data_IF_528038015709
#
_entry.id   IF_528038015709
#
_cell.length_a   1.000
_cell.length_b   1.000
_cell.length_c   1.000
_cell.angle_alpha   90.00
_cell.angle_beta   90.00
_cell.angle_gamma   90.00
#
_symmetry.space_group_name_H-M   'P 1'
#
loop_
_entity.id
_entity.type
_entity.pdbx_description
1 polymer ?
#
# COMPACT_ATOMS: atom_id res chain seq x y z
N UNK A 1 7.62 -4.97 10.23
CA UNK A 1 6.28 -4.42 9.18
C UNK A 1 5.93 -3.10 8.72
N UNK A 2 5.83 -2.93 7.29
CA UNK A 2 5.84 -1.62 6.93
C UNK A 2 4.32 -1.75 6.05
N UNK A 3 3.43 -0.87 6.39
CA UNK A 3 2.10 -0.78 5.66
C UNK A 3 2.11 0.42 5.17
N UNK A 4 1.70 0.57 3.86
CA UNK A 4 1.85 1.45 3.11
C UNK A 4 0.42 1.56 2.21
N UNK A 5 0.14 2.68 1.70
CA UNK A 5 -0.71 3.48 -0.10
C UNK A 5 -0.12 4.27 -0.39
N UNK A 6 -0.57 4.39 -1.99
CA UNK A 6 0.13 4.88 -2.71
C UNK A 6 -0.73 5.68 -3.65
N UNK A 7 -0.48 6.94 -4.05
CA UNK A 7 -1.69 7.82 -4.77
C UNK A 7 -0.55 8.01 -5.99
N UNK A 8 -1.29 8.22 -7.06
CA UNK A 8 -0.64 8.35 -8.69
C UNK A 8 -1.34 9.07 -9.44
N UNK A 9 -0.92 9.69 -10.45
CA UNK A 9 -1.76 10.61 -11.55
C UNK A 9 -1.50 10.23 -12.73
N UNK A 10 -3.31 9.65 -13.23
CA UNK A 10 -3.10 10.14 -14.78
C UNK A 10 -3.38 11.15 -15.49
N UNK A 11 -3.10 10.98 -16.96
CA UNK A 11 -3.69 12.69 -17.43
C UNK A 11 -4.80 12.46 -18.38
N UNK A 12 -5.57 12.94 -18.42
CA UNK A 12 -6.89 12.56 -18.73
C UNK A 12 -7.34 12.32 -19.92
N UNK A 13 -6.30 12.64 -21.00
CA UNK A 13 -6.54 11.60 -22.79
C UNK A 13 -6.32 10.14 -21.88
N UNK A 14 -5.48 9.63 -21.35
CA UNK A 14 -5.16 8.33 -20.52
C UNK A 14 -6.17 7.50 -19.61
N UNK A 15 -7.26 8.40 -19.44
CA UNK A 15 -8.74 8.23 -18.20
C UNK A 15 -9.59 7.30 -18.74
N UNK A 16 -9.54 6.90 -20.13
CA UNK A 16 -10.62 6.14 -21.25
C UNK A 16 -10.08 4.88 -21.55
N UNK A 17 -8.50 5.14 -21.80
CA UNK A 17 -7.68 4.01 -22.46
C UNK A 17 -7.53 2.61 -21.80
N UNK A 18 -8.03 2.53 -20.38
CA UNK A 18 -8.19 1.27 -19.32
C UNK A 18 -8.66 0.02 -19.57
N UNK A 19 -8.25 -1.11 -20.26
CA UNK A 19 -8.79 -2.56 -20.07
C UNK A 19 -9.53 -2.78 -18.99
N UNK A 20 -9.45 -2.01 -17.92
CA UNK A 20 -9.91 -2.27 -16.75
C UNK A 20 -10.15 -1.48 -15.42
N UNK A 21 -10.73 -1.43 -14.48
CA UNK A 21 -10.82 -0.39 -13.04
C UNK A 21 -9.64 0.17 -12.84
N UNK A 22 -8.72 -0.46 -12.79
CA UNK A 22 -7.27 0.52 -12.69
C UNK A 22 -6.74 0.75 -14.06
N UNK A 23 -6.78 2.32 -14.05
CA UNK A 23 -6.50 3.20 -14.98
C UNK A 23 -5.18 3.65 -15.40
N UNK A 24 -4.58 3.83 -13.55
CA UNK A 24 -2.85 4.34 -13.83
C UNK A 24 -1.74 3.42 -14.41
N UNK A 25 -1.25 3.21 -15.15
CA UNK A 25 0.11 2.58 -16.01
C UNK A 25 0.93 2.67 -15.29
N UNK A 26 1.93 2.68 -14.51
CA UNK A 26 3.08 3.06 -13.85
C UNK A 26 4.21 3.24 -14.99
N UNK A 27 3.90 1.98 -16.08
CA UNK A 27 4.94 2.24 -16.62
C UNK A 27 4.96 3.50 -18.33
N UNK A 28 4.01 4.32 -18.37
CA UNK A 28 3.80 4.76 -18.88
C UNK A 28 4.24 6.03 -18.44
N UNK A 29 4.90 7.20 -19.42
CA UNK A 29 6.12 8.44 -19.34
C UNK A 29 4.55 9.47 -18.42
N UNK A 30 3.86 9.38 -19.08
CA UNK A 30 2.78 10.94 -18.39
C UNK A 30 1.92 10.37 -17.38
N UNK A 31 1.87 9.33 -16.80
CA UNK A 31 1.74 8.81 -15.37
C UNK A 31 2.80 9.23 -14.44
N UNK A 32 2.28 9.80 -13.14
CA UNK A 32 2.70 10.33 -12.15
C UNK A 32 3.02 10.00 -11.18
N UNK A 33 3.83 9.28 -10.23
CA UNK A 33 3.67 8.87 -8.55
C UNK A 33 3.61 9.81 -7.82
N UNK A 34 2.67 10.07 -7.30
CA UNK A 34 2.04 11.09 -6.47
C UNK A 34 2.40 11.25 -4.83
N UNK A 35 3.10 9.99 -4.43
CA UNK A 35 3.63 9.76 -3.26
C UNK A 35 2.58 8.72 -2.86
N UNK A 36 2.44 9.04 -0.99
CA UNK A 36 1.48 7.71 -0.38
C UNK A 36 2.02 7.99 1.08
N UNK A 37 1.51 7.26 2.28
CA UNK A 37 1.07 6.85 3.34
C UNK A 37 1.81 6.02 3.93
N UNK A 38 3.13 5.71 5.21
CA UNK A 38 3.44 5.02 5.69
C UNK A 38 3.39 4.60 6.81
N UNK A 39 3.10 3.56 7.47
CA UNK A 39 3.27 3.19 8.64
C UNK A 39 3.99 2.01 9.11
N UNK A 40 4.91 2.08 10.68
CA UNK A 40 5.61 0.90 10.36
C UNK A 40 4.97 0.43 12.21
N UNK A 41 5.08 -0.96 12.03
CA UNK A 41 4.72 -2.00 12.92
C UNK A 41 5.67 -3.04 13.01
N UNK A 42 5.84 -3.70 14.62
CA UNK A 42 6.57 -4.71 14.69
C UNK A 42 5.67 -5.82 15.15
N UNK A 43 5.97 -6.95 14.97
CA UNK A 43 5.66 -7.84 14.51
C UNK A 43 4.48 -8.33 15.74
N UNK A 44 4.70 -8.21 16.87
CA UNK A 44 4.18 -8.02 18.28
C UNK A 44 3.64 -7.03 18.92
N UNK A 45 3.87 -6.17 18.23
CA UNK A 45 3.06 -4.34 18.81
C UNK A 45 1.89 -4.52 18.48
N UNK A 46 0.96 -4.07 19.25
CA UNK A 46 -0.74 -3.76 18.68
C UNK A 46 -0.37 -2.61 17.74
N UNK A 47 -1.55 -2.57 16.78
CA UNK A 47 -1.44 -1.39 16.16
C UNK A 47 -2.52 -0.35 17.07
N UNK A 48 -1.86 0.88 17.36
CA UNK A 48 -2.26 1.95 18.48
C UNK A 48 -3.90 2.44 17.73
N UNK A 49 -4.54 2.96 18.40
CA UNK A 49 -6.17 3.53 17.90
C UNK A 49 -5.41 4.89 17.14
N UNK A 50 -4.39 5.55 17.63
CA UNK A 50 -4.21 6.98 16.61
C UNK A 50 -2.86 6.47 16.08
N UNK A 51 -2.88 5.66 14.96
CA UNK A 51 -1.41 5.46 14.52
C UNK A 51 -0.99 7.15 14.00
N UNK A 52 0.31 6.82 14.06
CA UNK A 52 0.62 8.49 13.52
C UNK A 52 0.98 7.79 12.17
N UNK A 53 0.76 8.17 10.97
CA UNK A 53 1.09 7.85 9.44
C UNK A 53 1.79 9.16 8.70
N UNK A 54 3.19 8.36 8.56
CA UNK A 54 4.00 9.31 8.27
C UNK A 54 4.02 9.41 6.30
N UNK A 55 4.15 10.90 5.79
CA UNK A 55 3.79 10.77 4.42
C UNK A 55 4.68 11.29 3.76
N UNK A 56 4.81 10.22 2.12
CA UNK A 56 5.87 11.37 1.30
C UNK A 56 5.71 11.29 0.29
N UNK A 57 5.49 13.01 -0.04
CA UNK A 57 4.65 13.74 -1.45
C UNK A 57 5.57 13.83 -2.15
N UNK A 58 5.69 13.78 -3.84
CA UNK A 58 5.95 14.60 -4.80
C UNK A 58 6.46 16.08 -4.54
N UNK A 59 5.03 16.73 -3.97
CA UNK A 59 5.54 18.05 -3.62
C UNK A 59 6.62 18.64 -2.89
N UNK A 60 6.83 17.39 -1.85
CA UNK A 60 7.93 17.87 -0.97
C UNK A 60 9.05 17.54 -1.81
N UNK A 61 9.22 16.62 -2.82
CA UNK A 61 10.53 16.90 -3.20
C UNK A 61 10.79 17.56 -4.46
N UNK A 62 11.53 17.89 -4.82
CA UNK A 62 11.76 18.42 -6.44
C UNK A 62 11.42 17.77 -7.91
N UNK A 63 11.62 16.18 -7.38
CA UNK A 63 11.11 15.41 -8.54
C UNK A 63 11.20 14.03 -8.44
N UNK A 64 10.38 13.29 -8.93
CA UNK A 64 9.61 11.88 -8.69
C UNK A 64 10.96 11.00 -8.46
N UNK A 65 11.80 10.97 -9.52
CA UNK A 65 13.05 10.71 -8.76
C UNK A 65 13.77 10.81 -7.47
N UNK A 66 13.82 12.16 -6.50
CA UNK A 66 13.70 12.30 -5.37
C UNK A 66 12.92 11.81 -4.12
N UNK A 67 11.54 11.44 -4.94
CA UNK A 67 10.67 10.95 -4.05
C UNK A 67 10.98 9.44 -3.82
N UNK A 68 11.87 8.81 -5.26
CA UNK A 68 11.23 7.30 -4.97
C UNK A 68 12.76 7.10 -4.17
N UNK A 69 14.10 7.67 -4.32
CA UNK A 69 14.98 8.31 -3.40
C UNK A 69 14.53 7.90 -1.88
N UNK A 70 13.54 8.58 -1.47
CA UNK A 70 12.97 8.43 -0.33
C UNK A 70 12.60 7.30 0.05
N UNK A 71 11.57 7.06 -0.61
CA UNK A 71 10.87 5.43 -0.52
C UNK A 71 11.74 4.49 -0.45
N UNK A 72 12.39 4.47 -1.31
CA UNK A 72 13.81 3.40 -1.04
C UNK A 72 14.36 3.30 0.41
N UNK A 73 14.87 4.70 0.48
CA UNK A 73 15.39 4.79 1.72
C UNK A 73 14.71 3.96 2.97
N UNK A 74 13.18 4.69 3.17
CA UNK A 74 12.62 3.84 3.84
C UNK A 74 11.87 2.38 4.05
N UNK A 75 12.05 1.72 2.50
CA UNK A 75 11.77 0.16 2.95
C UNK A 75 13.47 -0.57 3.16
N UNK A 76 14.37 0.27 3.10
CA UNK A 76 15.62 -0.09 3.31
C UNK A 76 15.68 -0.34 5.14
N UNK A 77 15.34 1.12 5.37
CA UNK A 77 15.41 1.36 6.63
C UNK A 77 14.57 0.43 7.59
N UNK A 78 13.29 -0.08 6.79
CA UNK A 78 12.06 -1.29 7.80
C UNK A 78 12.85 -2.47 7.25
N UNK A 79 13.54 -2.93 6.46
CA UNK A 79 13.77 -4.31 6.50
C UNK A 79 15.03 -4.85 7.34
N UNK A 80 16.00 -3.54 7.51
CA UNK A 80 17.15 -3.76 8.87
C UNK A 80 16.45 -3.48 10.40
N UNK A 81 15.13 -2.84 10.54
CA UNK A 81 14.62 -2.49 11.31
C UNK A 81 13.99 -4.39 11.92
N UNK A 82 12.77 -5.17 11.01
CA UNK A 82 12.54 -6.38 10.87
C UNK A 82 13.43 -7.02 11.02
N UNK A 83 14.78 -7.15 10.08
CA UNK A 83 15.35 -8.14 10.57
C UNK A 83 16.18 -7.93 12.50
N UNK A 84 16.22 -6.91 13.15
CA UNK A 84 16.60 -7.04 14.08
C UNK A 84 15.96 -7.41 15.07
N UNK A 85 14.25 -7.16 14.71
CA UNK A 85 13.53 -7.61 15.60
C UNK A 85 13.60 -9.01 15.60
N UNK A 86 14.35 -9.79 15.06
CA UNK A 86 14.66 -11.69 15.22
C UNK A 86 13.06 -12.37 15.04
N UNK A 87 11.93 -11.84 14.76
CA UNK A 87 10.49 -12.23 14.88
C UNK A 87 10.76 -13.68 14.37
N UNK A 88 9.72 -14.70 14.87
CA UNK A 88 9.77 -15.62 14.20
C UNK A 88 8.33 -16.19 14.19
N UNK A 89 7.78 -16.77 12.47
CA UNK A 89 6.80 -17.23 12.07
C UNK A 89 6.71 -18.41 11.61
N UNK A 90 5.62 -19.75 12.46
CA UNK A 90 5.54 -21.14 12.58
C UNK A 90 7.34 -21.50 13.13
N UNK A 91 7.92 -20.93 13.52
CA UNK A 91 9.34 -21.57 13.78
C UNK A 91 10.53 -20.94 12.92
N UNK A 92 10.23 -20.19 12.24
CA UNK A 92 10.83 -19.61 11.11
C UNK A 92 11.35 -17.92 10.97
N UNK A 93 12.80 -17.78 10.97
CA UNK A 93 12.76 -16.55 10.89
C UNK A 93 12.21 -15.29 9.92
N UNK A 94 11.50 -14.16 10.22
CA UNK A 94 10.97 -13.48 9.47
C UNK A 94 12.35 -12.39 8.58
N UNK A 95 12.99 -13.18 7.67
CA UNK A 95 14.23 -12.63 7.50
C UNK A 95 14.04 -11.23 6.10
N UNK A 96 12.67 -11.67 5.43
CA UNK A 96 12.35 -10.58 4.40
C UNK A 96 11.28 -9.63 5.08
N UNK A 97 10.94 -8.59 4.09
CA UNK A 97 10.45 -6.87 4.76
C UNK A 97 9.19 -7.24 4.50
N UNK A 98 8.03 -7.89 5.65
CA UNK A 98 7.18 -7.97 5.39
C UNK A 98 5.78 -6.53 5.52
N UNK A 99 5.47 -6.33 4.18
CA UNK A 99 4.89 -5.26 3.88
C UNK A 99 3.10 -5.88 3.35
N UNK A 100 2.30 -4.59 3.55
CA UNK A 100 1.14 -4.61 3.52
C UNK A 100 0.19 -3.66 3.26
N UNK A 101 -1.06 -3.58 2.53
CA UNK A 101 -1.78 -3.01 2.42
C UNK A 101 -3.12 -3.80 1.63
N UNK A 102 -3.89 -2.83 0.92
CA UNK A 102 -5.01 -3.53 -0.01
C UNK A 102 -4.72 -3.05 -1.50
N UNK A 103 -4.37 -4.07 -2.36
CA UNK A 103 -4.03 -3.88 -3.81
C UNK A 103 -2.54 -3.56 -3.78
N UNK A 104 -1.75 -3.79 -2.84
CA UNK A 104 -0.34 -3.60 -2.83
C UNK A 104 0.36 -4.06 -3.92
N UNK A 105 -0.51 -5.73 -4.11
CA UNK A 105 0.24 -6.91 -5.24
C UNK A 105 0.26 -6.33 -6.80
N UNK A 106 -1.11 -5.72 -6.53
CA UNK A 106 -1.52 -5.30 -8.35
C UNK A 106 -0.75 -4.04 -8.70
N UNK A 107 -0.77 -3.00 -7.66
CA UNK A 107 -0.22 -1.39 -8.12
C UNK A 107 0.59 -1.05 -7.45
N UNK A 108 0.45 -0.86 -6.14
CA UNK A 108 2.00 -0.36 -5.08
C UNK A 108 3.11 -0.63 -5.61
N UNK A 109 3.49 -2.32 -4.98
CA UNK A 109 5.12 -2.54 -5.97
C UNK A 109 4.93 -2.64 -7.08
N UNK A 110 4.69 -2.86 -8.14
CA UNK A 110 4.64 -2.60 -9.15
C UNK A 110 5.05 -1.30 -9.65
N UNK A 111 4.23 -0.21 -9.39
CA UNK A 111 4.38 1.11 -9.83
C UNK A 111 5.67 1.53 -9.42
N UNK A 112 6.33 1.09 -7.83
CA UNK A 112 7.28 1.72 -7.47
C UNK A 112 8.46 1.09 -8.04
N UNK A 113 8.40 -0.18 -8.55
CA UNK A 113 9.23 -0.56 -9.55
C UNK A 113 9.45 -0.07 -10.74
N UNK A 114 7.99 0.22 -12.00
CA UNK A 114 8.31 0.44 -12.84
C UNK A 114 8.84 2.05 -13.23
N UNK A 115 8.19 3.06 -11.67
CA UNK A 115 8.87 4.25 -11.73
C UNK A 115 10.45 4.49 -11.86
N UNK A 116 10.93 3.94 -10.85
CA UNK A 116 12.11 3.50 -10.45
C UNK A 116 13.00 3.43 -11.54
N UNK A 117 12.84 2.39 -12.74
CA UNK A 117 13.49 2.36 -13.93
C UNK A 117 13.42 3.54 -14.90
N UNK A 118 12.01 3.70 -15.29
CA UNK A 118 11.52 4.94 -15.73
C UNK A 118 12.96 6.33 -15.24
N UNK A 119 12.79 6.57 -14.35
CA UNK A 119 14.08 7.88 -13.65
C UNK A 119 15.14 7.66 -13.35
N UNK A 120 15.55 6.23 -14.11
CA UNK A 120 16.62 5.23 -13.95
C UNK A 120 17.74 5.72 -12.13
N UNK A 121 16.39 5.28 -11.33
CA UNK A 121 17.02 5.66 -10.12
C UNK A 121 18.06 4.83 -9.20
N UNK A 122 18.16 3.83 -10.03
CA UNK A 122 19.20 2.25 -9.37
C UNK A 122 19.22 1.79 -10.67
N UNK A 123 20.04 0.24 -10.65
CA UNK A 123 19.67 -0.58 -11.36
C UNK A 123 18.22 -1.61 -11.27
N UNK A 124 17.94 -1.89 -12.23
CA UNK A 124 16.66 -2.72 -12.24
C UNK A 124 16.65 -3.80 -11.40
N UNK A 125 17.85 -5.14 -10.87
CA UNK A 125 17.93 -5.60 -10.32
C UNK A 125 18.23 -5.16 -8.76
N UNK A 126 18.36 -3.98 -8.11
CA UNK A 126 18.33 -3.73 -7.19
C UNK A 126 16.96 -3.21 -6.86
N UNK A 127 16.05 -2.54 -7.32
CA UNK A 127 14.88 -2.25 -7.39
C UNK A 127 13.83 -3.84 -7.19
N UNK A 128 14.56 -4.70 -7.90
CA UNK A 128 13.50 -6.05 -7.74
C UNK A 128 13.96 -6.80 -6.19
N UNK A 129 15.12 -6.81 -5.77
CA UNK A 129 15.36 -7.16 -4.60
C UNK A 129 14.88 -6.13 -3.55
N UNK A 130 15.27 -5.30 -3.57
CA UNK A 130 13.71 -4.25 -2.46
C UNK A 130 12.61 -4.69 -2.70
N UNK A 131 12.11 -4.41 -3.75
CA UNK A 131 10.51 -4.42 -4.10
C UNK A 131 9.42 -5.86 -3.84
N UNK A 132 10.05 -6.74 -4.56
CA UNK A 132 9.64 -7.82 -5.24
C UNK A 132 10.59 -8.95 -4.28
N UNK A 133 11.42 -8.85 -3.42
CA UNK A 133 11.71 -9.69 -2.71
C UNK A 133 11.19 -9.37 -1.44
N UNK A 134 10.23 -8.48 -1.08
CA UNK A 134 9.46 -8.54 0.36
C UNK A 134 8.70 -9.38 0.01
N UNK A 135 7.59 -9.68 1.39
CA UNK A 135 6.45 -10.54 1.64
C UNK A 135 5.39 -9.57 1.98
N UNK A 136 4.70 -9.45 0.65
CA UNK A 136 3.32 -8.50 0.83
C UNK A 136 2.20 -9.59 1.42
N UNK A 137 1.36 -9.04 2.08
CA UNK A 137 0.32 -9.30 2.94
C UNK A 137 -0.67 -8.63 2.23
N UNK A 138 -1.41 -9.29 1.05
CA UNK A 138 -2.58 -7.97 0.30
C UNK A 138 -4.00 -8.34 1.01
N UNK A 139 -4.55 -7.56 1.64
CA UNK A 139 -5.22 -7.89 2.50
C UNK A 139 -6.38 -8.22 1.40
N UNK A 140 -6.79 -7.40 0.04
CA UNK A 140 -7.45 -7.79 -0.96
C UNK A 140 -7.58 -9.58 -1.39
N UNK A 141 -6.53 -9.68 -1.28
CA UNK A 141 -6.19 -11.56 -1.07
C UNK A 141 -6.55 -12.20 0.13
N UNK A 142 -5.81 -11.79 0.93
CA UNK A 142 -6.33 -12.35 2.66
C UNK A 142 -7.85 -12.50 2.88
N UNK A 143 -8.50 -11.48 2.63
CA UNK A 143 -9.79 -11.39 3.36
C UNK A 143 -11.30 -12.48 2.90
N UNK A 144 -10.33 -13.23 1.57
CA UNK A 144 -11.69 -14.17 0.88
C UNK A 144 -12.40 -15.49 1.80
N UNK A 145 -11.95 -15.39 3.21
CA UNK A 145 -12.46 -16.13 4.34
C UNK A 145 -13.96 -15.07 4.99
N UNK A 146 -14.33 -14.06 4.65
CA UNK A 146 -15.05 -12.85 4.98
C UNK A 146 -16.16 -13.54 4.39
N UNK A 147 -16.29 -14.13 2.98
CA UNK A 147 -17.13 -14.37 2.22
C UNK A 147 -17.49 -15.74 1.76
N UNK A 148 -18.12 -16.60 3.03
CA UNK A 148 -18.40 -17.93 2.76
C UNK A 148 -19.06 -17.87 1.74
N UNK A 149 -19.60 -17.43 1.40
CA UNK A 149 -21.34 -17.28 0.25
C UNK A 149 -20.18 -17.45 -1.51
N UNK A 150 -19.00 -17.17 -1.63
CA UNK A 150 -18.22 -16.88 -2.84
C UNK A 150 -17.87 -18.15 -2.95
N UNK A 151 -17.44 -18.73 -3.95
CA UNK A 151 -17.21 -19.97 -4.19
C UNK A 151 -15.89 -19.66 -4.99
N UNK A 152 -15.53 -18.87 -5.20
CA UNK A 152 -13.98 -17.99 -5.93
C UNK A 152 -13.17 -17.68 -4.90
N UNK A 153 -12.11 -17.63 -4.88
CA UNK A 153 -11.39 -17.15 -4.28
C UNK A 153 -10.77 -15.76 -4.63
N UNK A 154 -12.04 -15.02 -5.17
CA UNK A 154 -11.54 -13.70 -5.67
C UNK A 154 -11.33 -12.34 -4.46
N UNK A 155 -10.18 -11.53 -5.23
CA UNK A 155 -9.98 -10.50 -4.78
C UNK A 155 -10.96 -9.37 -3.78
N UNK A 156 -10.61 -8.90 -2.96
CA UNK A 156 -12.15 -7.79 -2.06
C UNK A 156 -11.19 -7.14 -2.37
N UNK A 157 -12.51 -5.59 -2.83
CA UNK A 157 -12.10 -4.00 -2.35
C UNK A 157 -11.98 -4.13 -0.95
N UNK A 158 -11.04 -2.88 -0.59
CA UNK A 158 -11.18 -2.24 0.91
C UNK A 158 -12.82 -1.90 1.65
N UNK A 159 -13.68 -1.59 0.28
CA UNK A 159 -15.12 -1.16 0.86
C UNK A 159 -15.93 -2.67 1.14
N UNK A 160 -15.90 -3.84 0.06
CA UNK A 160 -16.25 -5.20 0.85
C UNK A 160 -15.84 -5.37 1.99
N UNK A 161 -14.71 -5.66 2.32
CA UNK A 161 -14.24 -6.01 3.46
C UNK A 161 -14.70 -5.01 4.58
N UNK A 162 -14.59 -3.62 4.79
CA UNK A 162 -15.41 -2.68 5.46
C UNK A 162 -16.63 -2.94 5.87
N UNK A 163 -17.42 -3.19 4.89
CA UNK A 163 -19.11 -3.35 4.79
C UNK A 163 -18.90 -4.50 5.69
N UNK A 164 -17.74 -5.95 5.18
CA UNK A 164 -18.24 -7.32 6.11
C UNK A 164 -18.15 -7.33 7.54
N UNK A 165 -17.22 -6.27 8.23
CA UNK A 165 -16.34 -6.35 9.13
C UNK A 165 -17.32 -5.06 10.02
N UNK A 166 -18.13 -4.18 9.32
CA UNK A 166 -19.00 -3.07 9.93
C UNK A 166 -18.10 -1.72 10.50
N UNK A 167 -17.23 -1.57 9.53
CA UNK A 167 -16.29 -0.52 9.82
C UNK A 167 -16.94 0.93 8.74
N UNK A 168 -16.95 1.89 9.09
CA UNK A 168 -18.04 3.17 8.29
C UNK A 168 -16.36 3.44 7.41
N UNK A 169 -16.68 3.40 6.11
CA UNK A 169 -16.05 4.00 5.37
C UNK A 169 -16.58 4.99 4.95
N UNK A 170 -15.46 6.21 4.70
CA UNK A 170 -15.39 8.00 4.85
C UNK A 170 -14.98 7.99 3.06
N UNK A 171 -14.61 6.75 2.04
CA UNK A 171 -14.00 6.89 0.94
C UNK A 171 -15.10 8.16 -0.07
N UNK A 172 -13.83 8.62 0.02
CA UNK A 172 -14.18 9.42 -1.93
C UNK A 172 -13.29 8.60 -2.62
N UNK A 173 -14.28 8.75 -4.43
CA UNK A 173 -13.67 8.22 -5.53
C UNK A 173 -11.92 8.39 -5.95
N UNK A 174 -11.29 7.81 -6.02
CA UNK A 174 -9.88 7.96 -6.93
C UNK A 174 -9.80 9.32 -8.20
N UNK A 175 -11.14 9.43 -8.92
CA UNK A 175 -11.31 10.72 -9.22
C UNK A 175 -11.16 11.99 -8.96
N UNK A 176 -11.34 12.01 -7.36
CA UNK A 176 -10.79 13.19 -6.63
C UNK A 176 -9.57 13.26 -6.60
N UNK A 177 -8.73 12.55 -6.31
CA UNK A 177 -7.31 12.09 -6.47
C UNK A 177 -6.87 13.11 -7.76
N UNK A 178 -7.09 12.66 -8.67
CA UNK A 178 -6.45 13.56 -9.73
C UNK A 178 -7.15 15.12 -10.19
N UNK A 179 -8.04 15.16 -9.42
CA UNK A 179 -9.33 16.60 -9.98
C UNK A 179 -8.08 17.42 -8.92
N UNK A 180 -7.98 16.62 -7.76
CA UNK A 180 -7.09 17.27 -6.98
C UNK A 180 -5.89 17.91 -6.72
N UNK A 181 -5.37 16.55 -7.57
CA UNK A 181 -4.00 17.25 -7.89
C UNK A 181 -3.99 18.40 -9.56
N UNK A 182 -5.05 18.55 -9.99
CA UNK A 182 -4.83 19.41 -11.06
C UNK A 182 -5.62 20.73 -10.52
N UNK A 183 -6.09 20.70 -9.36
CA UNK A 183 -6.49 22.21 -8.82
C UNK A 183 -5.13 22.49 -7.40
N UNK A 184 -4.22 21.66 -7.43
CA UNK A 184 -3.16 21.93 -6.69
C UNK A 184 -3.66 21.57 -4.78
N UNK A 185 -4.79 20.83 -4.77
CA UNK A 185 -5.32 20.74 -3.33
C UNK A 185 -4.42 19.49 -3.09
N UNK A 186 -3.03 19.50 -2.80
CA UNK A 186 -2.24 18.69 -2.41
C UNK A 186 -2.66 17.94 -0.84
N UNK A 187 -3.26 18.82 0.05
CA UNK A 187 -3.54 18.67 1.30
C UNK A 187 -4.65 17.64 1.52
N UNK A 188 -5.70 18.07 0.59
CA UNK A 188 -6.85 16.49 0.72
C UNK A 188 -6.59 15.02 0.24
N UNK A 189 -5.37 15.32 -1.02
CA UNK A 189 -4.31 14.45 -1.28
C UNK A 189 -3.84 13.80 -0.07
N UNK A 190 -3.06 14.03 0.81
CA UNK A 190 -2.17 13.38 1.94
C UNK A 190 -3.63 13.04 3.04
N UNK A 191 -4.50 13.86 3.22
CA UNK A 191 -5.59 13.62 4.67
C UNK A 191 -6.29 12.33 4.09
N UNK A 192 -6.64 12.08 2.56
CA UNK A 192 -7.66 10.97 2.01
C UNK A 192 -6.43 9.15 2.26
N UNK A 193 -5.48 10.01 1.36
CA UNK A 193 -4.41 8.33 1.59
C UNK A 193 -4.39 8.19 3.15
N UNK A 194 -3.95 8.99 4.26
CA UNK A 194 -3.84 9.09 5.58
C UNK A 194 -5.19 7.93 6.22
N UNK A 195 -6.12 8.82 5.70
CA UNK A 195 -7.53 8.09 6.29
C UNK A 195 -7.77 6.33 5.63
N UNK A 196 -7.43 6.57 4.23
CA UNK A 196 -7.53 4.86 4.02
C UNK A 196 -6.40 4.02 4.74
N UNK A 197 -5.01 4.41 4.89
CA UNK A 197 -4.23 3.34 5.49
C UNK A 197 -4.71 3.33 6.58
N UNK A 198 -5.57 4.38 7.38
CA UNK A 198 -5.67 3.62 8.81
C UNK A 198 -6.95 2.74 8.93
N UNK A 199 -7.69 2.85 7.79
CA UNK A 199 -8.99 1.80 7.07
C UNK A 199 -7.92 0.37 7.14
N UNK A 200 -7.17 0.56 6.19
CA UNK A 200 -5.81 -0.90 6.04
C UNK A 200 -5.54 -1.52 7.59
N UNK A 201 -5.44 -0.89 8.58
CA UNK A 201 -4.30 -0.92 9.53
C UNK A 201 -5.74 -1.43 10.63
N UNK A 202 -6.64 -0.88 10.17
CA UNK A 202 -7.78 -1.69 11.11
C UNK A 202 -8.41 -2.60 10.73
N UNK A 203 -8.50 -2.93 9.62
CA UNK A 203 -8.80 -3.79 8.67
C UNK A 203 -8.03 -5.37 8.92
N UNK A 204 -6.59 -4.84 8.69
CA UNK A 204 -5.96 -6.11 9.20
C UNK A 204 -6.04 -6.34 10.89
N UNK A 205 -5.91 -5.51 11.71
CA UNK A 205 -6.10 -5.72 13.14
C UNK A 205 -7.96 -6.95 13.62
N UNK A 206 -8.88 -6.23 12.59
CA UNK A 206 -9.92 -7.04 12.59
C UNK A 206 -9.90 -8.35 11.86
N UNK A 207 -8.76 -8.75 11.00
CA UNK A 207 -8.66 -9.73 10.10
C UNK A 207 -7.99 -10.97 10.91
N UNK A 208 -6.92 -10.50 11.73
CA UNK A 208 -5.89 -10.67 12.64
C UNK A 208 -6.41 -11.21 13.78
N UNK A 209 -7.88 -10.66 14.49
CA UNK A 209 -8.54 -10.75 15.30
C UNK A 209 -9.20 -12.24 15.50
N UNK A 210 -9.72 -12.18 14.02
CA UNK A 210 -10.79 -13.09 13.83
C UNK A 210 -9.60 -14.71 13.48
N UNK A 211 -8.76 -14.84 12.51
CA UNK A 211 -7.50 -15.68 12.77
C UNK A 211 -6.95 -15.96 13.37
N UNK A 212 -6.97 -15.42 14.84
CA UNK A 212 -6.37 -16.29 16.20
C UNK A 212 -7.48 -16.29 16.91
N UNK A 213 -8.97 -15.65 17.16
CA UNK A 213 -9.85 -16.23 17.66
C UNK A 213 -10.65 -17.31 16.99
N UNK A 214 -10.33 -17.67 15.85
CA UNK A 214 -10.94 -18.99 15.26
C UNK A 214 -10.12 -20.20 15.41
N UNK A 215 -8.32 -19.88 15.88
CA UNK A 215 -8.02 -20.61 16.49
C UNK A 215 -8.38 -21.88 17.57
N UNK A 216 -9.56 -21.44 18.67
CA UNK A 216 -10.04 -22.14 19.33
C UNK A 216 -10.62 -23.44 19.01
N UNK A 217 -10.36 -24.74 19.14
CA UNK A 217 -11.15 -25.32 18.67
C UNK A 217 -12.29 -25.94 20.00
#
# INVERSE_FOLDING_TARGET
MLFFDLEAYAPPDDRTASRGSLIVNPARPGHVLLGGAFYSKRFADPIPEAPRIDGLWLWHFGSEAALLGAIQRRFEEEWERQRAENARILGKPAVDLVVCGAGITKFDLPALYCRSLLHDTARAADWFELFFKARPIDLAHEASFLFPEEPVLYPKTTREMAGRLGLRERKGSSKGVWESYERGDHGAIEQRTAEELRLVLELYARLQQRVVGAARP
#
